data_IF_996086338943
#
_entry.id   IF_996086338943
#
_cell.length_a   1.000
_cell.length_b   1.000
_cell.length_c   1.000
_cell.angle_alpha   90.00
_cell.angle_beta   90.00
_cell.angle_gamma   90.00
#
_symmetry.space_group_name_H-M   'P 1'
#
loop_
_entity.id
_entity.type
_entity.pdbx_description
1 polymer ?
#
# COMPACT_ATOMS: atom_id res chain seq x y z
N UNK A 1 6.61 -38.83 2.04
CA UNK A 1 5.80 -37.60 2.16
C UNK A 1 7.36 -36.53 2.32
N UNK A 2 7.35 -35.72 1.17
CA UNK A 2 8.34 -33.95 1.47
C UNK A 2 7.32 -32.92 2.02
N UNK A 3 8.08 -32.16 3.03
CA UNK A 3 6.95 -31.66 3.64
C UNK A 3 7.62 -30.32 2.89
N UNK A 4 6.51 -29.21 2.52
CA UNK A 4 7.07 -28.45 1.69
C UNK A 4 7.48 -26.99 2.77
N UNK A 5 8.04 -26.54 2.92
CA UNK A 5 8.76 -25.36 3.70
C UNK A 5 9.43 -24.41 3.20
N UNK A 6 8.81 -22.86 3.81
CA UNK A 6 8.92 -21.78 3.63
C UNK A 6 10.04 -21.05 4.62
N UNK A 7 11.07 -20.79 4.21
CA UNK A 7 11.23 -19.83 5.26
C UNK A 7 11.62 -18.31 4.58
N UNK A 8 10.89 -17.48 4.85
CA UNK A 8 11.28 -15.74 4.88
C UNK A 8 11.79 -14.99 6.09
N UNK A 9 12.32 -13.76 5.60
CA UNK A 9 13.03 -13.14 6.39
C UNK A 9 12.75 -11.74 5.76
N UNK A 10 11.61 -10.94 6.81
CA UNK A 10 11.41 -9.49 6.75
C UNK A 10 12.36 -8.46 7.00
N UNK A 11 12.06 -7.39 6.33
CA UNK A 11 12.78 -6.26 7.07
C UNK A 11 12.31 -5.34 6.36
N UNK A 12 11.35 -4.64 7.13
CA UNK A 12 10.77 -2.98 7.28
C UNK A 12 11.74 -2.04 6.94
N UNK A 13 12.32 -1.41 5.45
CA UNK A 13 13.41 -0.33 5.52
C UNK A 13 12.80 0.70 5.92
N UNK A 14 12.76 1.22 7.09
CA UNK A 14 12.70 2.44 7.94
C UNK A 14 13.56 3.23 7.36
N UNK A 15 13.75 3.75 6.13
CA UNK A 15 15.23 4.75 6.10
C UNK A 15 15.33 6.30 5.60
N UNK A 16 15.39 6.76 7.07
CA UNK A 16 14.93 8.19 7.46
C UNK A 16 16.66 9.11 6.80
N UNK A 17 16.75 8.80 5.45
CA UNK A 17 18.23 9.77 5.42
C UNK A 17 17.89 11.55 5.51
N UNK A 18 18.86 11.76 6.30
CA UNK A 18 19.13 13.65 6.37
C UNK A 18 18.60 14.54 5.01
N UNK A 19 17.90 14.96 4.48
CA UNK A 19 18.00 15.85 2.83
C UNK A 19 19.05 16.94 3.24
N UNK A 20 20.42 16.60 3.59
CA UNK A 20 20.96 17.86 3.43
C UNK A 20 21.91 18.27 2.39
N UNK A 21 21.42 19.30 1.58
CA UNK A 21 22.33 19.22 0.39
C UNK A 21 23.57 20.38 1.31
N UNK A 22 24.63 19.85 0.79
CA UNK A 22 25.34 20.91 1.25
C UNK A 22 26.75 21.38 0.63
N UNK A 23 27.50 21.90 0.02
CA UNK A 23 28.62 22.04 -0.75
C UNK A 23 30.12 21.95 0.44
N UNK A 24 30.99 20.61 -0.33
CA UNK A 24 32.51 20.77 0.96
C UNK A 24 32.77 22.26 0.17
N UNK A 25 33.91 22.45 1.15
CA UNK A 25 34.92 21.66 1.27
C UNK A 25 36.01 21.66 2.34
N UNK A 26 37.05 20.92 2.39
CA UNK A 26 38.29 21.17 3.29
C UNK A 26 38.50 20.26 4.70
N UNK A 27 38.89 18.84 4.93
CA UNK A 27 39.95 18.54 5.69
C UNK A 27 39.81 18.98 6.87
N UNK A 28 40.65 18.35 7.96
CA UNK A 28 41.62 17.76 8.04
C UNK A 28 41.58 16.53 9.24
N UNK A 29 41.87 15.32 9.95
CA UNK A 29 42.32 14.59 11.23
C UNK A 29 41.72 13.61 11.71
N UNK A 30 42.84 12.71 11.18
CA UNK A 30 42.66 10.99 11.95
C UNK A 30 43.69 11.43 13.22
N UNK A 31 43.22 10.33 14.40
CA UNK A 31 43.04 8.73 13.98
C UNK A 31 42.03 7.90 15.06
N UNK A 32 42.20 6.27 15.10
CA UNK A 32 41.68 5.28 15.43
C UNK A 32 42.64 5.02 16.76
N UNK A 33 42.01 4.76 18.03
CA UNK A 33 42.12 2.98 17.90
C UNK A 33 41.06 2.40 18.86
N UNK A 34 41.06 0.88 18.90
CA UNK A 34 40.39 0.33 20.13
C UNK A 34 39.44 -0.76 19.96
N UNK A 35 39.94 -1.79 20.12
CA UNK A 35 38.81 -2.90 19.87
C UNK A 35 38.43 -3.63 21.44
N UNK A 36 37.19 -3.73 21.98
CA UNK A 36 37.11 -4.75 22.80
C UNK A 36 35.84 -5.81 22.68
N UNK A 37 35.72 -6.76 22.49
CA UNK A 37 34.34 -7.33 22.57
C UNK A 37 34.04 -8.04 23.92
N UNK A 38 32.74 -8.21 24.55
CA UNK A 38 32.58 -8.76 25.68
C UNK A 38 31.64 -10.11 25.10
N UNK A 39 31.53 -11.39 25.58
CA UNK A 39 30.66 -11.99 24.94
C UNK A 39 29.38 -12.92 25.63
N UNK A 40 28.53 -13.85 25.25
CA UNK A 40 27.50 -14.86 26.09
C UNK A 40 27.69 -16.00 25.85
N UNK A 41 26.94 -17.00 26.14
CA UNK A 41 25.56 -16.67 27.09
C UNK A 41 25.99 -17.72 28.87
N UNK A 42 25.33 -18.14 29.65
CA UNK A 42 23.96 -19.41 29.10
C UNK A 42 22.65 -19.10 29.25
N UNK A 43 21.80 -19.82 28.51
CA UNK A 43 20.21 -19.78 29.27
C UNK A 43 20.15 -21.06 29.59
N UNK A 44 18.69 -20.75 30.48
CA UNK A 44 17.90 -21.97 31.18
C UNK A 44 16.54 -21.68 31.06
N UNK A 45 15.61 -22.37 30.45
CA UNK A 45 14.36 -22.58 30.86
C UNK A 45 13.52 -23.95 31.55
N UNK A 46 12.56 -24.63 31.75
CA UNK A 46 11.14 -23.88 31.85
C UNK A 46 10.26 -23.66 32.55
N UNK A 47 9.16 -23.44 32.62
CA UNK A 47 7.92 -24.38 32.68
C UNK A 47 6.70 -22.97 33.46
N UNK A 48 5.39 -22.89 32.28
CA UNK A 48 4.36 -23.22 32.56
C UNK A 48 3.95 -24.52 32.54
N UNK A 49 2.60 -24.90 33.21
CA UNK A 49 1.23 -23.78 33.41
C UNK A 49 0.60 -24.93 34.66
N UNK A 50 -0.80 -24.13 35.00
CA UNK A 50 -2.18 -24.07 34.45
C UNK A 50 -3.60 -23.00 34.60
N UNK A 51 -4.09 -22.87 34.10
CA UNK A 51 -5.55 -22.93 34.17
C UNK A 51 -6.43 -22.92 35.13
N UNK A 52 -7.05 -21.48 35.00
CA UNK A 52 -8.70 -21.87 35.42
C UNK A 52 -9.45 -20.11 35.39
N UNK A 53 -10.22 -19.70 34.78
CA UNK A 53 -11.50 -18.98 35.07
C UNK A 53 -12.33 -19.47 35.36
N UNK A 54 -13.74 -19.28 36.14
CA UNK A 54 -14.90 -18.74 35.63
C UNK A 54 -15.63 -17.62 36.65
N UNK A 55 -15.93 -16.64 36.36
CA UNK A 55 -17.33 -16.31 36.82
C UNK A 55 -17.36 -14.74 37.79
N UNK A 56 -17.85 -13.70 37.69
CA UNK A 56 -18.54 -12.78 38.73
C UNK A 56 -19.23 -11.74 37.53
N UNK A 57 -20.63 -11.85 38.11
CA UNK A 57 -21.81 -10.82 37.57
C UNK A 57 -21.13 -8.90 38.05
N UNK A 58 -21.46 -7.95 36.84
CA UNK A 58 -21.80 -6.72 37.52
C UNK A 58 -22.64 -6.50 37.43
N UNK A 59 -23.04 -5.51 38.41
CA UNK A 59 -24.22 -4.30 38.23
C UNK A 59 -24.32 -2.99 37.39
N UNK A 60 -25.24 -2.23 37.52
CA UNK A 60 -25.14 -0.29 37.26
C UNK A 60 -26.76 0.31 37.30
N UNK A 61 -26.83 1.22 37.61
CA UNK A 61 -25.89 2.41 36.96
C UNK A 61 -26.00 3.09 37.84
N UNK A 62 -26.01 4.19 38.32
CA UNK A 62 -26.93 5.12 38.03
C UNK A 62 -26.47 6.87 36.89
N UNK A 63 -26.87 7.79 37.17
CA UNK A 63 -27.03 8.95 35.87
C UNK A 63 -26.41 10.82 36.69
N UNK A 64 -26.17 11.09 35.57
CA UNK A 64 -25.58 12.66 35.92
C UNK A 64 -26.24 13.47 35.66
N UNK A 65 -25.41 15.28 36.01
CA UNK A 65 -26.08 16.74 35.51
C UNK A 65 -25.70 17.49 37.16
N UNK A 66 -26.14 18.86 36.92
CA UNK A 66 -25.83 19.54 35.76
C UNK A 66 -24.48 20.88 35.89
N UNK A 67 -24.72 21.56 35.33
CA UNK A 67 -23.35 23.22 35.69
C UNK A 67 -23.30 23.77 35.84
N UNK A 68 -22.57 25.01 35.92
CA UNK A 68 -22.64 25.97 36.62
C UNK A 68 -21.62 26.73 35.86
N UNK A 69 -21.61 28.66 36.01
CA UNK A 69 -21.11 29.54 35.16
C UNK A 69 -19.82 30.33 35.32
N UNK A 70 -19.06 31.22 34.54
CA UNK A 70 -18.75 32.71 34.87
C UNK A 70 -17.97 32.97 35.84
N UNK A 71 -16.84 33.36 35.88
CA UNK A 71 -15.71 34.21 36.50
C UNK A 71 -14.70 35.19 35.56
N UNK A 72 -14.60 36.06 35.14
CA UNK A 72 -13.88 37.04 34.74
C UNK A 72 -12.85 37.88 35.14
N UNK A 73 -11.23 37.67 34.55
CA UNK A 73 -10.50 39.13 34.93
C UNK A 73 -9.85 38.96 36.32
N UNK A 74 -8.34 39.69 36.00
CA UNK A 74 -7.82 40.74 34.68
C UNK A 74 -6.70 40.02 34.09
N UNK A 75 -5.91 40.84 33.40
CA UNK A 75 -4.33 41.30 32.72
C UNK A 75 -3.73 41.23 34.25
N UNK A 76 -2.30 41.09 33.47
CA UNK A 76 -1.02 41.74 34.04
C UNK A 76 0.00 41.34 32.84
N UNK A 77 0.96 42.60 32.45
CA UNK A 77 1.89 42.56 31.25
C UNK A 77 3.37 42.04 31.50
N UNK A 78 3.60 41.34 30.04
CA UNK A 78 4.88 41.21 29.82
C UNK A 78 6.02 40.70 30.68
N UNK A 79 6.48 39.16 29.83
CA UNK A 79 7.62 38.44 29.86
C UNK A 79 8.16 38.20 28.24
N UNK A 80 9.59 38.15 28.53
CA UNK A 80 10.62 38.35 27.04
C UNK A 80 9.62 37.44 26.21
N UNK A 81 10.38 37.69 24.93
CA UNK A 81 10.57 36.44 23.51
C UNK A 81 11.85 36.15 23.77
N UNK A 82 12.76 34.94 24.32
CA UNK A 82 13.30 34.46 24.10
C UNK A 82 13.49 32.83 23.49
N UNK A 83 14.39 32.95 22.28
CA UNK A 83 14.11 31.87 22.03
C UNK A 83 13.81 30.44 22.42
N UNK A 84 13.22 29.84 21.89
CA UNK A 84 13.35 28.37 22.69
C UNK A 84 13.06 27.69 21.30
N UNK A 85 13.63 26.65 21.55
CA UNK A 85 14.04 25.58 20.44
C UNK A 85 12.98 24.72 19.65
N UNK A 86 13.13 24.59 18.22
CA UNK A 86 12.72 23.41 17.13
C UNK A 86 12.68 22.24 17.49
N UNK A 87 12.71 21.70 18.98
CA UNK A 87 12.84 20.13 18.93
C UNK A 87 11.97 19.81 19.99
N UNK A 88 10.42 19.81 19.23
CA UNK A 88 9.45 19.47 19.90
C UNK A 88 8.15 19.21 19.72
N UNK A 89 8.27 19.16 17.70
CA UNK A 89 7.26 18.93 16.83
C UNK A 89 7.10 17.33 16.25
N UNK A 90 7.40 16.20 16.94
CA UNK A 90 7.33 14.65 16.62
C UNK A 90 5.92 14.43 17.34
N UNK A 91 4.82 14.91 17.37
CA UNK A 91 3.52 14.23 17.77
C UNK A 91 2.44 15.10 17.17
N UNK A 92 2.72 15.88 15.80
CA UNK A 92 0.96 16.29 15.75
C UNK A 92 0.73 15.20 14.69
N UNK A 93 -0.72 15.42 15.44
CA UNK A 93 -1.97 14.86 14.42
C UNK A 93 -1.78 13.80 13.74
N UNK A 94 -1.01 12.70 13.35
CA UNK A 94 -0.85 11.35 12.49
C UNK A 94 -2.11 10.77 12.17
N UNK A 95 -3.21 11.40 12.73
CA UNK A 95 -4.61 10.57 12.73
C UNK A 95 -5.84 11.01 11.61
N UNK A 96 -5.11 12.32 10.97
CA UNK A 96 -6.23 13.06 10.39
C UNK A 96 -5.42 13.49 8.72
N UNK A 97 -4.54 12.72 8.22
CA UNK A 97 -3.64 12.59 6.51
C UNK A 97 -5.37 13.06 5.78
N UNK A 98 -5.55 14.23 5.06
CA UNK A 98 -6.83 13.89 3.78
C UNK A 98 -5.90 12.91 2.94
N UNK A 99 -6.80 12.24 2.46
CA UNK A 99 -7.12 11.20 1.23
C UNK A 99 -7.08 12.34 -0.40
N UNK A 100 -6.47 11.73 -1.03
CA UNK A 100 -5.72 12.11 -2.40
C UNK A 100 -7.14 12.33 -3.20
N UNK A 101 -7.92 11.42 -3.25
CA UNK A 101 -9.31 11.52 -3.97
C UNK A 101 -10.89 12.25 -3.58
N UNK A 102 -10.95 12.75 -2.48
CA UNK A 102 -11.54 13.35 -1.64
C UNK A 102 -11.85 14.11 -0.28
N UNK A 103 -12.74 13.84 0.23
CA UNK A 103 -13.06 14.73 1.52
C UNK A 103 -13.26 13.30 2.54
N UNK A 104 -12.03 12.66 2.73
CA UNK A 104 -12.43 11.78 3.95
C UNK A 104 -10.71 11.09 4.15
N UNK A 105 -10.23 10.56 5.09
CA UNK A 105 -9.27 9.92 5.76
C UNK A 105 -8.53 9.47 4.74
N UNK A 106 -6.92 9.61 4.32
CA UNK A 106 -6.56 9.14 3.45
C UNK A 106 -6.11 7.11 3.80
N UNK A 107 -6.67 6.79 4.91
CA UNK A 107 -6.39 5.08 5.48
C UNK A 107 -7.52 4.25 4.61
N UNK A 108 -8.86 5.03 4.01
CA UNK A 108 -9.02 4.68 3.34
C UNK A 108 -8.76 4.13 1.57
N UNK A 109 -7.83 4.82 1.41
CA UNK A 109 -7.24 4.55 -0.06
C UNK A 109 -5.88 3.64 -0.22
N UNK A 110 -5.71 2.74 -0.92
CA UNK A 110 -5.31 1.86 -0.86
C UNK A 110 -4.36 1.66 -2.45
N UNK A 111 -4.12 0.23 -3.22
CA UNK A 111 -3.63 0.87 -4.45
C UNK A 111 -4.54 1.16 -5.61
N UNK A 112 -3.67 2.19 -6.56
CA UNK A 112 -4.20 2.85 -7.25
C UNK A 112 -5.34 4.06 -6.85
N UNK A 113 -6.69 3.67 -7.38
CA UNK A 113 -7.89 4.43 -7.39
C UNK A 113 -8.95 3.26 -5.65
N UNK A 114 -7.85 2.09 -5.58
CA UNK A 114 -9.62 1.66 -4.84
C UNK A 114 -9.34 1.10 -3.19
N UNK A 115 -10.23 1.01 -2.81
CA UNK A 115 -10.70 1.50 -1.46
C UNK A 115 -10.50 0.32 -0.39
N UNK A 116 -10.42 0.52 0.85
CA UNK A 116 -10.18 -0.47 1.63
C UNK A 116 -10.95 0.32 3.08
N UNK A 117 -10.94 -0.56 4.22
CA UNK A 117 -11.64 -0.09 5.45
C UNK A 117 -10.92 1.04 6.26
N UNK A 118 -11.46 2.10 6.86
CA UNK A 118 -11.13 2.78 6.98
C UNK A 118 -10.57 2.86 8.88
N UNK A 119 -10.72 1.80 9.20
CA UNK A 119 -9.75 0.80 10.29
C UNK A 119 -8.54 0.11 9.79
N UNK A 120 -8.28 0.32 8.13
CA UNK A 120 -6.88 -0.19 8.31
C UNK A 120 -5.66 0.76 8.44
N UNK A 121 -4.57 0.28 9.49
CA UNK A 121 -3.43 0.94 9.54
C UNK A 121 -2.89 1.26 8.50
N UNK A 122 -2.08 2.25 8.17
CA UNK A 122 -1.31 2.62 6.89
C UNK A 122 0.23 3.23 7.51
N UNK A 123 1.05 2.17 7.51
CA UNK A 123 2.32 2.37 8.04
C UNK A 123 3.65 2.86 7.32
N UNK A 124 3.91 3.98 7.91
CA UNK A 124 4.84 5.07 6.93
C UNK A 124 5.84 6.04 7.12
N UNK A 125 6.65 6.36 6.98
CA UNK A 125 7.10 7.53 7.37
C UNK A 125 6.71 8.81 6.35
N UNK A 126 6.20 9.66 7.43
CA UNK A 126 6.28 10.81 6.80
C UNK A 126 6.64 12.13 6.97
N UNK A 127 7.18 12.78 5.67
CA UNK A 127 7.68 14.07 6.05
C UNK A 127 7.17 15.53 5.18
N UNK A 128 7.31 16.61 5.77
CA UNK A 128 6.60 17.66 5.60
C UNK A 128 7.87 18.35 4.22
N UNK A 129 7.90 18.66 3.10
CA UNK A 129 8.88 19.86 2.61
C UNK A 129 8.25 21.05 1.84
N UNK A 130 7.67 21.80 2.58
CA UNK A 130 6.89 23.20 2.62
C UNK A 130 5.60 22.54 2.43
N UNK A 131 4.98 23.21 1.39
CA UNK A 131 3.45 22.52 1.24
C UNK A 131 3.16 21.13 0.97
N UNK A 132 4.28 20.51 0.65
CA UNK A 132 3.90 19.11 0.21
C UNK A 132 4.07 17.75 1.40
N UNK A 133 3.15 17.85 1.57
CA UNK A 133 3.16 16.17 2.54
C UNK A 133 3.97 14.42 1.43
N UNK A 134 5.34 14.36 1.94
CA UNK A 134 5.55 13.46 1.14
C UNK A 134 5.77 12.12 2.61
N UNK A 135 5.35 10.89 2.21
CA UNK A 135 4.92 9.68 2.31
C UNK A 135 6.19 8.65 1.48
N UNK A 136 6.80 7.56 2.51
CA UNK A 136 7.43 6.64 1.93
C UNK A 136 6.58 5.45 2.70
N UNK A 137 6.40 4.46 1.68
CA UNK A 137 6.31 2.82 2.71
C UNK A 137 7.03 1.85 1.93
N UNK A 138 7.70 0.93 2.43
CA UNK A 138 7.74 -0.50 1.42
C UNK A 138 8.18 -1.60 2.87
N UNK A 139 8.46 -2.62 2.05
CA UNK A 139 8.83 -3.93 2.83
C UNK A 139 9.76 -4.78 1.87
N UNK A 140 10.66 -5.28 2.12
CA UNK A 140 11.46 -6.16 1.47
C UNK A 140 11.61 -7.33 2.04
N UNK A 141 11.46 -8.30 1.77
CA UNK A 141 11.10 -9.63 1.84
C UNK A 141 12.54 -10.62 1.48
N UNK A 142 13.56 -11.11 2.33
CA UNK A 142 14.68 -12.33 1.44
C UNK A 142 13.85 -13.39 1.75
N UNK A 143 13.76 -14.29 0.35
CA UNK A 143 12.67 -15.74 0.03
C UNK A 143 13.70 -17.17 0.25
N UNK A 144 13.16 -18.01 0.83
CA UNK A 144 13.72 -19.15 0.05
C UNK A 144 12.42 -20.11 0.32
N UNK A 145 11.93 -20.32 -1.07
CA UNK A 145 10.40 -21.34 -1.30
C UNK A 145 11.41 -22.48 -1.65
N UNK A 146 10.31 -23.87 -0.84
CA UNK A 146 10.77 -25.25 -1.53
C UNK A 146 8.96 -25.69 -1.33
N UNK A 147 9.22 -26.19 -2.57
CA UNK A 147 7.13 -26.58 -2.99
C UNK A 147 7.60 -28.25 -3.56
N UNK A 148 7.22 -29.52 -2.71
CA UNK A 148 7.68 -30.80 -2.81
C UNK A 148 6.99 -31.14 -3.95
N UNK A 149 7.20 -32.04 -4.75
CA UNK A 149 6.57 -33.21 -5.67
C UNK A 149 7.04 -32.85 -7.29
N UNK A 150 6.63 -33.63 -7.76
CA UNK A 150 6.78 -33.42 -10.06
C UNK A 150 6.90 -32.21 -10.63
N UNK A 151 5.41 -31.32 -9.59
CA UNK A 151 5.26 -30.06 -9.95
C UNK A 151 5.75 -28.83 -9.76
N UNK A 152 6.59 -29.02 -8.36
CA UNK A 152 7.35 -28.00 -7.13
C UNK A 152 8.08 -27.67 -7.68
N UNK A 153 9.05 -26.89 -7.13
CA UNK A 153 10.34 -26.60 -6.82
C UNK A 153 11.09 -25.74 -5.97
N UNK A 154 12.52 -25.29 -6.32
CA UNK A 154 12.81 -24.26 -5.02
C UNK A 154 13.49 -22.97 -5.71
N UNK A 155 13.95 -22.10 -4.81
CA UNK A 155 13.73 -20.92 -5.33
C UNK A 155 14.09 -19.58 -4.30
N UNK A 156 15.70 -19.04 -3.91
CA UNK A 156 15.66 -18.20 -3.51
C UNK A 156 15.34 -16.73 -4.38
N UNK A 157 14.73 -15.66 -3.85
CA UNK A 157 14.37 -14.15 -4.43
C UNK A 157 14.44 -13.14 -3.11
N UNK A 158 14.17 -11.80 -4.05
CA UNK A 158 13.57 -11.28 -2.87
C UNK A 158 12.13 -10.42 -3.77
N UNK A 159 11.43 -10.32 -2.43
CA UNK A 159 10.13 -10.12 -2.74
C UNK A 159 9.68 -8.41 -2.06
N UNK A 160 8.48 -7.63 -2.62
CA UNK A 160 7.97 -6.58 -1.99
C UNK A 160 8.07 -5.49 -2.50
N UNK A 161 8.39 -4.40 -2.15
CA UNK A 161 8.09 -3.39 -2.76
C UNK A 161 8.42 -1.86 -2.24
N UNK A 162 8.63 -0.50 -2.57
CA UNK A 162 9.13 0.43 -2.27
C UNK A 162 8.18 1.46 -2.70
N UNK A 163 7.51 2.23 -2.22
CA UNK A 163 6.65 2.81 -2.74
C UNK A 163 6.70 4.87 -2.18
N UNK A 164 7.21 5.84 -3.21
CA UNK A 164 7.37 6.83 -2.50
C UNK A 164 5.86 7.43 -2.41
N UNK A 165 4.85 8.23 -1.84
CA UNK A 165 3.72 9.29 -2.58
C UNK A 165 4.22 11.07 -1.97
N UNK A 166 3.67 11.84 -2.80
CA UNK A 166 3.91 13.26 -2.75
C UNK A 166 2.60 13.59 -2.78
N UNK A 167 2.14 14.80 -1.83
CA UNK A 167 1.03 15.15 -2.25
C UNK A 167 0.88 16.82 -1.44
N UNK A 168 0.03 17.45 -2.60
CA UNK A 168 0.10 19.24 -2.16
C UNK A 168 -1.38 19.18 -2.53
N UNK A 169 -2.05 20.83 -1.49
CA UNK A 169 -3.18 20.88 -1.29
C UNK A 169 -3.35 22.12 -3.12
N UNK A 170 -3.90 22.67 -3.57
CA UNK A 170 -4.14 23.84 -4.49
C UNK A 170 -5.41 24.72 -4.42
N UNK A 171 -4.71 25.94 -3.96
CA UNK A 171 -5.91 26.45 -3.45
C UNK A 171 -7.49 25.58 -1.99
N UNK A 172 -8.00 26.43 -2.11
CA UNK A 172 -9.41 25.85 -0.61
C UNK A 172 -9.94 24.12 -1.21
N UNK A 173 -9.77 23.93 -2.33
CA UNK A 173 -10.30 23.02 -2.93
C UNK A 173 -9.39 21.70 -3.73
N UNK A 174 -8.56 22.14 -4.42
CA UNK A 174 -7.47 21.03 -5.46
C UNK A 174 -7.03 20.46 -4.51
N UNK A 175 -6.70 19.42 -4.72
CA UNK A 175 -5.72 17.86 -3.87
C UNK A 175 -4.69 17.72 -4.59
N UNK A 176 -3.12 17.93 -5.61
CA UNK A 176 -2.67 16.95 -6.30
C UNK A 176 -1.91 15.56 -5.93
N UNK A 177 -1.76 14.66 -6.39
CA UNK A 177 -1.08 13.48 -5.70
C UNK A 177 -0.45 12.53 -6.91
N UNK A 178 1.15 12.58 -6.38
CA UNK A 178 1.73 11.33 -7.34
C UNK A 178 2.20 10.31 -6.75
N UNK A 179 2.36 9.30 -6.95
CA UNK A 179 2.51 7.72 -6.28
C UNK A 179 3.76 7.54 -7.53
N UNK A 180 4.73 6.92 -6.90
CA UNK A 180 5.36 6.24 -7.15
C UNK A 180 6.22 4.44 -6.88
N UNK A 181 6.03 3.64 -7.26
CA UNK A 181 6.15 2.06 -6.70
C UNK A 181 7.07 1.16 -7.36
N UNK A 182 8.24 0.81 -7.00
CA UNK A 182 9.24 0.32 -7.28
C UNK A 182 9.42 -1.38 -6.68
N UNK A 183 9.06 -2.52 -7.65
CA UNK A 183 9.49 -3.75 -7.27
C UNK A 183 10.90 -4.40 -7.45
N UNK A 184 11.33 -5.49 -6.84
CA UNK A 184 13.00 -5.79 -6.89
C UNK A 184 12.83 -7.34 -7.88
N UNK A 185 11.04 -7.64 -7.94
CA UNK A 185 10.93 -8.74 -8.62
C UNK A 185 11.45 -8.96 -9.97
N UNK A 186 12.05 -8.01 -10.95
CA UNK A 186 12.82 -8.34 -12.36
C UNK A 186 14.23 -9.09 -11.64
N UNK A 187 14.52 -8.86 -10.59
CA UNK A 187 15.68 -9.67 -10.29
C UNK A 187 16.04 -11.20 -9.86
N UNK A 188 14.93 -11.36 -9.99
CA UNK A 188 14.55 -13.20 -9.78
C UNK A 188 14.58 -13.64 -11.36
N UNK A 189 14.35 -13.02 -12.33
CA UNK A 189 14.42 -12.99 -13.48
C UNK A 189 13.02 -13.88 -14.18
N UNK A 190 12.98 -14.05 -15.58
CA UNK A 190 11.62 -14.70 -16.48
C UNK A 190 11.20 -15.56 -15.80
N UNK A 191 11.62 -16.57 -15.33
CA UNK A 191 10.96 -17.93 -14.82
C UNK A 191 9.93 -17.78 -13.37
N UNK A 192 10.27 -16.45 -12.76
CA UNK A 192 9.27 -15.94 -11.39
C UNK A 192 10.24 -17.46 -10.56
N UNK A 193 8.77 -17.06 -9.58
CA UNK A 193 9.04 -18.20 -8.57
C UNK A 193 7.65 -19.43 -8.50
N UNK A 194 8.00 -20.22 -7.69
CA UNK A 194 7.35 -21.52 -7.51
C UNK A 194 5.48 -20.91 -6.98
N UNK A 195 4.76 -21.43 -7.57
CA UNK A 195 3.75 -21.39 -7.03
C UNK A 195 2.38 -22.30 -7.43
N UNK A 196 2.78 -23.26 -6.71
CA UNK A 196 1.37 -24.63 -7.09
C UNK A 196 0.03 -23.81 -6.92
N UNK A 197 -0.54 -24.50 -8.78
CA UNK A 197 -1.74 -24.27 -8.74
C UNK A 197 -1.92 -22.50 -9.25
N UNK A 198 -1.00 -21.79 -9.16
CA UNK A 198 -0.70 -20.36 -10.16
C UNK A 198 -1.15 -20.77 -11.37
N UNK A 199 -1.89 -20.41 -12.35
CA UNK A 199 -2.00 -19.76 -13.90
C UNK A 199 -1.51 -18.34 -14.24
N UNK A 200 -1.05 -17.73 -15.39
CA UNK A 200 -1.00 -16.63 -15.64
C UNK A 200 0.17 -16.01 -16.23
N UNK A 201 0.11 -15.16 -17.68
CA UNK A 201 1.50 -14.88 -18.32
C UNK A 201 2.10 -15.49 -18.86
N UNK A 202 2.96 -14.86 -19.13
CA UNK A 202 4.60 -16.03 -19.90
C UNK A 202 5.67 -15.86 -19.27
N UNK A 203 6.48 -16.76 -19.10
CA UNK A 203 7.83 -16.68 -18.71
C UNK A 203 8.84 -15.13 -19.78
N UNK A 204 8.69 -15.43 -21.11
CA UNK A 204 9.35 -15.05 -22.38
C UNK A 204 8.48 -14.57 -23.10
N UNK A 205 7.04 -14.40 -23.40
CA UNK A 205 6.51 -13.96 -24.38
C UNK A 205 6.01 -14.91 -25.20
N UNK A 206 5.98 -16.53 -24.97
CA UNK A 206 6.15 -17.39 -25.18
C UNK A 206 5.70 -19.04 -24.94
N UNK A 207 5.96 -19.18 -23.65
CA UNK A 207 5.84 -20.26 -22.59
C UNK A 207 5.11 -19.71 -21.43
N UNK A 208 4.02 -20.13 -21.36
CA UNK A 208 3.12 -19.77 -20.08
C UNK A 208 3.71 -20.13 -18.66
N UNK A 209 3.36 -19.68 -18.12
CA UNK A 209 3.47 -19.74 -16.28
C UNK A 209 2.69 -21.05 -15.99
N UNK A 210 2.87 -21.60 -15.55
CA UNK A 210 2.11 -23.04 -14.58
C UNK A 210 2.85 -23.58 -13.55
N UNK A 211 1.84 -23.04 -12.67
CA UNK A 211 2.80 -23.49 -11.13
C UNK A 211 3.79 -22.91 -10.48
N UNK A 212 3.48 -21.33 -11.51
CA UNK A 212 4.58 -20.30 -10.69
C UNK A 212 4.12 -19.20 -11.00
N UNK A 213 4.61 -17.99 -10.37
CA UNK A 213 4.13 -16.40 -10.51
C UNK A 213 5.10 -16.08 -11.27
N UNK A 214 4.92 -14.81 -12.37
CA UNK A 214 5.80 -14.19 -12.69
C UNK A 214 6.61 -13.27 -12.14
N UNK A 215 6.98 -12.33 -12.34
CA UNK A 215 7.86 -11.75 -11.51
C UNK A 215 7.00 -10.47 -12.03
N UNK A 216 6.72 -9.49 -11.38
CA UNK A 216 6.10 -7.81 -11.98
C UNK A 216 7.30 -6.77 -12.34
N UNK A 217 6.97 -5.82 -13.12
CA UNK A 217 8.10 -4.75 -13.68
C UNK A 217 8.64 -4.16 -12.60
N UNK A 218 9.96 -3.83 -12.59
CA UNK A 218 10.85 -2.94 -11.88
C UNK A 218 9.88 -1.52 -11.33
N UNK A 219 8.87 -0.78 -12.15
CA UNK A 219 7.95 -0.04 -11.93
C UNK A 219 6.76 -0.42 -11.77
N UNK A 220 5.98 -0.65 -11.01
CA UNK A 220 4.79 -1.24 -10.84
C UNK A 220 3.47 -0.13 -10.54
N UNK A 221 4.13 1.03 -9.99
CA UNK A 221 3.23 2.18 -10.48
C UNK A 221 3.79 3.64 -10.55
N UNK A 222 3.27 4.57 -11.77
CA UNK A 222 3.93 6.06 -11.58
C UNK A 222 2.35 6.44 -12.29
N UNK A 223 1.76 6.93 -11.53
CA UNK A 223 0.85 7.88 -11.02
C UNK A 223 0.79 9.52 -10.48
N UNK A 224 -0.38 10.07 -11.39
CA UNK A 224 -0.83 11.48 -10.72
C UNK A 224 -2.49 10.88 -10.45
N UNK A 225 -2.61 11.90 -9.73
CA UNK A 225 -4.06 12.33 -9.44
C UNK A 225 -4.40 13.62 -9.16
N UNK A 226 -5.99 13.98 -9.38
CA UNK A 226 -5.92 15.30 -9.01
C UNK A 226 -7.22 15.43 -8.50
N UNK A 227 -7.73 16.04 -7.39
CA UNK A 227 -9.31 15.89 -7.17
C UNK A 227 -9.63 17.47 -6.79
N UNK A 228 -10.84 17.36 -7.00
CA UNK A 228 -11.57 18.90 -6.62
C UNK A 228 -12.58 18.80 -5.96
N UNK A 229 -12.83 19.51 -4.78
CA UNK A 229 -13.93 19.19 -3.66
C UNK A 229 -15.32 19.88 -4.14
N UNK A 230 -16.18 19.09 -4.46
CA UNK A 230 -17.30 20.07 -4.69
C UNK A 230 -18.06 20.55 -3.48
N UNK A 231 -18.31 19.41 -2.36
CA UNK A 231 -18.98 19.72 -1.15
C UNK A 231 -17.68 19.27 -0.10
N UNK A 232 -18.21 19.49 1.57
CA UNK A 232 -17.63 18.93 2.24
C UNK A 232 -18.12 17.29 2.75
N UNK A 233 -18.47 16.76 1.74
CA UNK A 233 -19.16 15.23 1.52
C UNK A 233 -19.16 14.58 -0.09
N UNK A 234 -18.27 15.55 -0.82
CA UNK A 234 -18.23 15.30 -2.41
C UNK A 234 -17.22 16.04 -3.24
N UNK A 235 -16.50 15.16 -4.08
CA UNK A 235 -15.33 15.22 -5.25
C UNK A 235 -15.36 14.41 -6.31
N UNK A 236 -15.01 15.42 -7.28
CA UNK A 236 -14.35 14.70 -8.59
C UNK A 236 -13.30 14.35 -8.75
N UNK A 237 -12.97 13.68 -9.22
CA UNK A 237 -10.96 13.23 -9.29
C UNK A 237 -11.04 12.72 -11.04
N UNK A 238 -9.90 12.89 -11.04
CA UNK A 238 -9.05 12.34 -12.36
C UNK A 238 -7.66 11.63 -11.99
N UNK A 239 -7.42 10.32 -12.37
CA UNK A 239 -6.28 9.46 -12.02
C UNK A 239 -5.48 9.11 -13.21
N UNK A 240 -4.46 9.21 -13.74
CA UNK A 240 -3.47 8.74 -14.61
C UNK A 240 -2.07 7.80 -14.34
N UNK A 241 -2.05 6.20 -14.72
CA UNK A 241 -0.98 5.78 -14.37
C UNK A 241 -0.44 5.05 -15.21
N UNK A 242 1.45 4.99 -15.53
CA UNK A 242 1.98 4.14 -16.42
C UNK A 242 3.14 4.17 -15.68
N UNK A 243 3.32 2.55 -14.99
CA UNK A 243 1.81 1.45 -14.70
C UNK A 243 0.78 2.28 -13.73
N UNK A 244 -0.27 1.72 -13.98
CA UNK A 244 -1.33 1.92 -12.79
C UNK A 244 -2.10 1.10 -12.91
N UNK A 245 -3.44 0.78 -11.90
CA UNK A 245 -4.50 0.90 -11.77
C UNK A 245 -5.63 0.97 -12.06
N UNK A 246 -6.44 0.02 -13.30
CA UNK A 246 -7.80 0.75 -13.30
C UNK A 246 -9.21 0.69 -12.13
N UNK A 247 -10.04 1.14 -13.10
CA UNK A 247 -11.62 0.81 -12.14
C UNK A 247 -12.28 -0.18 -11.98
N UNK A 248 -11.19 -1.53 -11.62
CA UNK A 248 -11.84 -2.68 -11.48
C UNK A 248 -11.13 -3.75 -10.69
N UNK A 249 -11.47 -4.54 -10.00
CA UNK A 249 -11.09 -5.84 -8.88
C UNK A 249 -10.79 -5.28 -8.04
N UNK A 250 -10.61 -5.74 -6.72
CA UNK A 250 -10.32 -5.13 -5.25
C UNK A 250 -8.73 -5.00 -5.47
N UNK A 251 -8.45 -4.21 -4.41
CA UNK A 251 -7.00 -3.57 -4.37
C UNK A 251 -6.33 -4.69 -4.14
N UNK A 252 -5.13 -4.15 -4.91
CA UNK A 252 -3.98 -5.28 -5.52
C UNK A 252 -3.37 -5.78 -3.81
N UNK A 253 -3.03 -7.06 -4.35
CA UNK A 253 -2.54 -7.74 -2.81
C UNK A 253 -1.69 -7.75 -2.00
N UNK A 254 -0.80 -7.23 -2.56
CA UNK A 254 0.72 -6.11 -1.67
C UNK A 254 -0.11 -4.92 -1.06
N UNK A 255 -1.08 -4.13 -1.01
CA UNK A 255 -1.52 -2.94 -0.43
C UNK A 255 -2.93 -4.36 0.30
N UNK A 256 -3.14 -5.23 0.37
CA UNK A 256 -4.28 -6.07 1.26
C UNK A 256 -3.53 -5.92 2.54
N UNK A 257 -4.17 -5.47 4.20
CA UNK A 257 -3.83 -5.99 5.44
C UNK A 257 -4.09 -7.40 5.31
N UNK A 258 -4.62 -8.25 4.51
CA UNK A 258 -4.47 -10.04 4.77
C UNK A 258 -3.33 -10.50 4.22
N UNK A 259 -2.70 -9.97 4.12
CA UNK A 259 -1.79 -10.67 2.91
C UNK A 259 -0.29 -10.32 3.57
N UNK A 260 -0.35 -8.98 4.16
CA UNK A 260 0.82 -7.99 4.51
C UNK A 260 1.97 -8.75 4.56
N UNK A 261 2.13 -9.89 5.93
CA UNK A 261 3.28 -10.84 6.22
C UNK A 261 3.14 -11.87 5.67
N UNK A 262 2.79 -11.96 4.08
CA UNK A 262 3.07 -13.05 3.39
C UNK A 262 3.94 -12.72 1.97
N UNK A 263 4.80 -13.01 1.99
CA UNK A 263 5.86 -12.32 0.29
C UNK A 263 5.35 -12.53 -0.69
N UNK A 264 4.62 -13.78 -0.93
CA UNK A 264 4.16 -14.34 -1.88
C UNK A 264 2.64 -14.12 -2.39
N UNK A 265 2.43 -13.94 -3.47
CA UNK A 265 0.93 -13.73 -4.19
C UNK A 265 -0.06 -14.80 -3.83
N UNK A 266 -1.16 -14.39 -3.46
CA UNK A 266 -2.24 -15.43 -3.76
C UNK A 266 -2.08 -15.81 -4.82
N UNK A 267 -2.99 -17.66 -4.46
CA UNK A 267 -3.07 -17.77 -6.12
C UNK A 267 -4.46 -17.43 -6.67
N UNK A 268 -5.35 -16.70 -5.98
CA UNK A 268 -6.08 -15.91 -6.82
C UNK A 268 -5.62 -14.64 -7.12
N UNK A 269 -4.08 -14.41 -7.32
CA UNK A 269 -3.63 -12.96 -8.17
C UNK A 269 -4.04 -12.96 -9.22
N UNK A 270 -4.22 -13.31 -9.96
CA UNK A 270 -4.35 -13.64 -12.20
C UNK A 270 -6.18 -13.08 -11.91
N UNK A 271 -7.05 -14.18 -11.45
CA UNK A 271 -7.80 -13.81 -11.43
C UNK A 271 -9.01 -12.70 -10.29
N UNK A 272 -8.14 -12.07 -9.26
CA UNK A 272 -9.30 -10.97 -8.91
C UNK A 272 -8.44 -9.40 -9.28
N UNK A 273 -7.22 -9.39 -9.39
CA UNK A 273 -6.08 -7.94 -9.35
C UNK A 273 -5.19 -7.77 -9.95
N UNK A 274 -5.00 -8.77 -11.54
CA UNK A 274 -4.08 -8.49 -12.23
C UNK A 274 -3.74 -7.13 -12.47
N UNK A 275 -4.79 -6.64 -12.82
CA UNK A 275 -5.12 -5.27 -13.88
C UNK A 275 -4.22 -3.77 -12.97
N UNK A 276 -3.43 -4.05 -12.08
CA UNK A 276 -3.18 -3.33 -11.05
C UNK A 276 -1.63 -2.10 -11.22
N UNK A 277 -1.04 -3.35 -12.43
CA UNK A 277 0.39 -3.24 -13.19
C UNK A 277 0.05 -2.24 -14.58
N UNK A 278 -1.39 -2.22 -14.80
CA UNK A 278 -1.60 -1.60 -16.59
C UNK A 278 -0.73 -0.33 -17.15
N UNK A 279 0.23 -0.71 -17.89
CA UNK A 279 1.13 -0.07 -18.72
C UNK A 279 -0.33 1.04 -19.47
N UNK A 280 -0.63 1.88 -18.87
CA UNK A 280 -1.07 2.88 -19.19
C UNK A 280 -2.95 2.94 -18.71
N UNK A 281 -3.74 4.15 -18.54
CA UNK A 281 -4.81 4.06 -17.12
C UNK A 281 -5.33 5.31 -17.28
N UNK A 282 -5.86 6.03 -17.66
CA UNK A 282 -6.53 7.23 -16.86
C UNK A 282 -8.23 6.83 -16.27
N UNK A 283 -8.40 7.18 -15.33
CA UNK A 283 -9.73 7.30 -14.52
C UNK A 283 -10.62 8.38 -14.23
N UNK A 284 -11.78 8.35 -14.35
CA UNK A 284 -12.43 9.62 -13.69
C UNK A 284 -13.53 9.09 -12.61
N UNK A 285 -14.06 9.92 -11.41
CA UNK A 285 -14.63 9.37 -10.90
C UNK A 285 -15.18 10.47 -10.03
N UNK A 286 -16.44 9.98 -9.40
CA UNK A 286 -17.33 11.02 -8.10
C UNK A 286 -16.98 10.26 -6.97
N UNK A 287 -16.78 11.07 -6.00
CA UNK A 287 -16.72 10.44 -4.50
C UNK A 287 -18.30 11.54 -3.56
N UNK A 288 -19.10 10.97 -2.86
CA UNK A 288 -19.95 10.83 -1.55
C UNK A 288 -19.77 10.24 -0.72
N UNK A 289 -19.25 10.89 0.02
CA UNK A 289 -19.48 10.20 1.66
C UNK A 289 -18.63 8.99 1.88
N UNK A 290 -19.63 7.92 1.62
CA UNK A 290 -19.36 6.70 1.98
C UNK A 290 -19.13 6.08 0.79
N UNK A 291 -19.65 6.28 -0.64
CA UNK A 291 -19.68 6.39 -1.92
C UNK A 291 -18.49 6.33 -2.70
N UNK A 292 -18.22 5.87 -3.90
CA UNK A 292 -17.15 6.08 -4.66
C UNK A 292 -18.04 5.79 -6.31
N UNK A 293 -18.10 6.27 -7.04
CA UNK A 293 -18.16 5.44 -9.06
C UNK A 293 -16.92 6.36 -9.84
N UNK A 294 -16.40 5.04 -10.40
CA UNK A 294 -15.49 5.46 -11.05
C UNK A 294 -15.29 4.55 -12.52
N UNK A 295 -14.50 5.34 -13.53
CA UNK A 295 -14.72 4.96 -14.80
C UNK A 295 -13.08 4.81 -15.49
N UNK A 296 -12.64 3.82 -16.14
CA UNK A 296 -11.52 3.85 -16.66
C UNK A 296 -11.57 3.51 -18.05
N UNK A 297 -10.47 4.77 -19.17
CA UNK A 297 -9.86 4.39 -20.06
C UNK A 297 -8.82 3.19 -19.95
N UNK A 298 -7.97 2.07 -20.61
CA UNK A 298 -6.81 1.52 -19.58
C UNK A 298 -6.25 0.66 -21.29
N UNK A 299 -4.84 0.42 -21.02
CA UNK A 299 -4.35 -0.77 -22.31
C UNK A 299 -4.81 -2.42 -21.37
N UNK A 300 -5.80 -2.84 -22.32
CA UNK A 300 -5.95 -4.51 -21.89
C UNK A 300 -5.26 -5.13 -22.17
N UNK A 301 -4.40 -5.22 -22.33
CA UNK A 301 -3.09 -5.95 -22.57
C UNK A 301 -2.01 -6.49 -21.45
N UNK A 302 -2.09 -7.01 -20.85
CA UNK A 302 -1.04 -7.09 -19.49
C UNK A 302 0.41 -7.50 -20.20
N UNK A 303 1.27 -6.58 -19.13
CA UNK A 303 2.55 -6.18 -19.67
C UNK A 303 3.43 -7.13 -20.34
N UNK A 304 4.07 -6.88 -20.66
CA UNK A 304 5.23 -8.04 -21.37
C UNK A 304 6.69 -8.47 -20.65
N UNK A 305 7.01 -9.26 -21.46
CA UNK A 305 8.41 -10.01 -20.95
C UNK A 305 9.18 -9.38 -20.30
N UNK A 306 9.42 -7.85 -20.54
CA UNK A 306 10.48 -7.02 -20.43
C UNK A 306 10.32 -6.15 -18.97
N UNK A 307 10.98 -6.79 -18.00
CA UNK A 307 10.44 -6.30 -16.81
C UNK A 307 11.13 -5.25 -16.32
N UNK A 308 11.74 -4.01 -17.22
CA UNK A 308 12.70 -3.31 -16.65
C UNK A 308 12.17 -2.05 -17.47
N UNK A 309 11.65 -1.77 -18.41
CA UNK A 309 11.13 -0.05 -19.43
C UNK A 309 9.80 -0.04 -18.86
N UNK A 310 8.99 0.50 -19.62
CA UNK A 310 7.38 1.26 -19.52
C UNK A 310 7.10 1.00 -20.78
N UNK A 311 5.97 0.42 -20.87
CA UNK A 311 5.40 0.68 -22.60
C UNK A 311 4.41 1.48 -23.29
N UNK A 312 3.93 1.88 -24.24
CA UNK A 312 3.77 2.61 -24.77
C UNK A 312 1.77 2.38 -24.42
N UNK A 313 1.42 3.43 -23.70
CA UNK A 313 0.03 3.34 -23.28
C UNK A 313 -1.28 3.23 -24.32
N UNK A 314 -2.16 3.08 -24.31
CA UNK A 314 -2.89 2.55 -25.47
C UNK A 314 -4.33 2.60 -24.18
N UNK A 315 -5.51 3.16 -24.82
CA UNK A 315 -6.60 3.02 -24.02
C UNK A 315 -7.66 2.53 -24.86
N UNK A 316 -7.65 1.15 -25.06
CA UNK A 316 -8.77 0.01 -26.12
C UNK A 316 -9.76 -0.42 -24.99
N UNK A 317 -9.81 -0.23 -23.93
CA UNK A 317 -10.38 -1.29 -22.51
C UNK A 317 -10.69 -0.29 -21.74
N UNK A 318 -12.08 -0.73 -21.49
CA UNK A 318 -12.65 -0.01 -20.39
C UNK A 318 -12.97 -0.61 -19.08
N UNK A 319 -13.50 -0.16 -18.12
CA UNK A 319 -13.77 -0.08 -16.37
C UNK A 319 -14.55 0.30 -15.75
N UNK A 320 -15.88 -0.20 -14.89
CA UNK A 320 -15.88 0.52 -13.82
C UNK A 320 -16.25 0.07 -12.78
N UNK A 321 -15.91 0.45 -11.59
CA UNK A 321 -16.06 0.34 -10.45
C UNK A 321 -17.01 1.11 -9.60
N UNK A 322 -17.59 0.67 -8.43
CA UNK A 322 -19.11 1.14 -7.15
C UNK A 322 -18.22 0.80 -5.81
N UNK A 323 -17.46 1.66 -4.79
CA UNK A 323 -17.35 0.83 -4.07
C UNK A 323 -17.94 1.84 -3.08
N UNK A 324 -18.28 0.99 -1.83
CA UNK A 324 -19.26 1.80 -0.85
C UNK A 324 -18.30 0.56 0.59
N UNK A 325 -18.33 1.99 1.53
CA UNK A 325 -17.82 1.97 2.77
C UNK A 325 -18.63 2.29 3.96
N UNK A 326 -19.81 1.21 4.11
CA UNK A 326 -20.59 1.53 5.18
C UNK A 326 -20.55 1.73 6.47
N UNK A 327 -19.41 1.25 7.01
CA UNK A 327 -19.00 1.34 8.05
C UNK A 327 -17.38 1.22 8.08
N UNK A 328 -16.56 1.73 9.22
CA UNK A 328 -14.96 2.10 9.48
C UNK A 328 -14.73 0.87 9.14
N UNK A 329 -15.07 -0.41 8.87
CA UNK A 329 -14.54 -1.62 9.23
C UNK A 329 -14.86 -2.54 8.23
N UNK A 330 -15.59 -2.16 7.23
CA UNK A 330 -15.71 -2.77 5.70
C UNK A 330 -15.81 -1.83 4.99
N UNK A 331 -15.28 -2.39 3.37
CA UNK A 331 -14.86 -1.80 2.43
C UNK A 331 -15.65 -2.62 1.41
N UNK A 332 -16.51 -2.81 0.31
CA UNK A 332 -16.96 -3.06 -0.55
C UNK A 332 -16.87 -2.72 -1.70
N UNK A 333 -16.78 -3.34 -2.58
CA UNK A 333 -16.83 -2.88 -4.35
C UNK A 333 -17.51 -3.99 -5.46
N UNK A 334 -17.76 -3.27 -6.07
CA UNK A 334 -18.26 -4.06 -7.21
C UNK A 334 -18.10 -3.66 -8.42
N UNK A 335 -17.65 -4.16 -9.60
CA UNK A 335 -16.88 -3.74 -11.15
C UNK A 335 -16.89 -4.60 -12.01
N UNK A 336 -17.00 -4.15 -13.33
CA UNK A 336 -17.37 -4.90 -14.55
C UNK A 336 -15.95 -4.37 -15.37
N UNK A 337 -16.01 -4.80 -16.56
CA UNK A 337 -14.19 -4.51 -17.16
C UNK A 337 -14.93 -5.57 -18.19
N UNK A 338 -14.55 -4.40 -19.61
CA UNK A 338 -14.18 -5.10 -21.25
C UNK A 338 -12.29 -4.87 -21.24
N UNK A 339 -11.85 -5.92 -21.29
CA UNK A 339 -10.70 -6.08 -22.13
C UNK A 339 -10.22 -6.79 -23.51
N UNK A 340 -9.59 -5.57 -24.23
CA UNK A 340 -9.11 -6.02 -25.43
C UNK A 340 -8.11 -6.45 -25.54
N UNK A 341 -8.14 -7.78 -26.05
CA UNK A 341 -6.47 -8.54 -26.20
C UNK A 341 -5.55 -8.53 -25.16
N UNK A 342 -6.01 -8.81 -23.71
CA UNK A 342 -5.49 -9.66 -22.68
C UNK A 342 -4.13 -9.84 -22.70
N UNK A 343 -4.51 -11.24 -23.02
CA UNK A 343 -3.53 -12.31 -23.35
C UNK A 343 -2.60 -12.81 -24.20
N UNK A 344 -1.56 -12.39 -23.87
CA UNK A 344 0.04 -12.14 -25.16
C UNK A 344 -0.42 -13.71 -25.75
N UNK A 345 -0.29 -14.73 -25.35
CA UNK A 345 -0.88 -15.82 -26.45
C UNK A 345 -1.89 -16.23 -26.81
N UNK A 346 -2.89 -15.30 -26.27
CA UNK A 346 -4.44 -15.61 -27.16
C UNK A 346 -5.13 -13.69 -27.41
N UNK A 347 -4.09 -13.26 -28.80
CA UNK A 347 -4.66 -12.09 -28.78
C UNK A 347 -5.89 -11.79 -29.76
N UNK A 348 -6.47 -12.59 -30.22
CA UNK A 348 -7.57 -12.74 -30.27
C UNK A 348 -8.72 -12.55 -29.73
N UNK A 349 -8.67 -13.02 -28.94
CA UNK A 349 -9.64 -13.02 -27.60
C UNK A 349 -9.51 -11.85 -26.94
N UNK A 350 -11.16 -11.32 -26.91
CA UNK A 350 -11.44 -10.17 -25.80
C UNK A 350 -12.07 -10.86 -24.82
N UNK A 351 -12.29 -10.32 -23.47
CA UNK A 351 -13.00 -10.63 -22.61
C UNK A 351 -13.89 -9.29 -21.76
N UNK A 352 -14.86 -10.18 -20.62
CA UNK A 352 -15.50 -9.56 -20.08
C UNK A 352 -15.50 -9.87 -18.65
N UNK A 353 -15.01 -9.29 -17.75
CA UNK A 353 -15.02 -9.62 -16.47
C UNK A 353 -16.20 -8.56 -15.50
N UNK A 354 -16.33 -9.29 -14.62
CA UNK A 354 -17.11 -8.99 -13.31
C UNK A 354 -16.18 -9.46 -11.81
N UNK A 355 -16.11 -8.64 -10.94
CA UNK A 355 -15.98 -8.97 -10.44
C UNK A 355 -16.22 -8.07 -8.59
N UNK A 356 -16.54 -8.35 -7.82
CA UNK A 356 -17.63 -8.76 -6.35
C UNK A 356 -16.01 -9.04 -5.18
N UNK A 357 -15.78 -7.86 -4.23
CA UNK A 357 -14.93 -8.43 -3.14
C UNK A 357 -15.51 -7.19 -1.88
N UNK A 358 -15.19 -7.96 -0.55
CA UNK A 358 -15.42 -6.88 0.83
C UNK A 358 -14.33 -7.33 1.53
N UNK A 359 -13.94 -6.07 2.13
CA UNK A 359 -12.85 -6.74 2.99
C UNK A 359 -13.41 -6.15 4.13
N UNK A 360 -12.94 -6.71 5.55
CA UNK A 360 -13.33 -6.54 6.81
C UNK A 360 -12.10 -6.44 7.43
N UNK A 361 -12.08 -5.57 8.43
CA UNK A 361 -11.08 -5.26 9.24
C UNK A 361 -11.28 -4.85 10.66
N UNK A 362 -11.01 -5.69 11.64
CA UNK A 362 -11.11 -5.52 13.12
C UNK A 362 -9.42 -5.03 14.03
N UNK A 363 -9.73 -3.83 14.71
CA UNK A 363 -8.35 -4.03 15.28
C UNK A 363 -8.27 -4.68 16.27
N UNK A 364 -6.94 -5.29 16.18
CA UNK A 364 -6.53 -6.47 17.27
C UNK A 364 -5.80 -6.05 18.46
N UNK A 365 -5.84 -5.36 19.50
CA UNK A 365 -5.15 -4.85 20.58
C UNK A 365 -5.95 -4.71 21.43
#
# INVERSE_FOLDING_TARGET
MKNSTMFAASAALLVSGPAQAQMAPMKEGDPMPGMTMPALPPAAAPKATPQTMPGMDMPAPPPAAPSAQAGSMPDMPGMKMGGGDMAGMTGMDMAHMPAALGPYLMNRESSGTSWQPDASPHQAIHLMAGDWSIMFHGMLNGVYDTQSGPRGGDKGFVAGMVMGMASRDFGDRGRLQFRAMLSPDPFMGSAGYPLLLATGETANGKTSLVDRQHPHDLFSELSVSYSYKLTDRASAFIYAGLPGEPAFGAPAFMHRLSIMDSPEAPISHHWVDSMHITEGVVTGGLVYGSFKLETSGYKGREPDQHRYDIEAPKLDSVAIRASYNPTRRLALQVSWARQVSPEQLNPEINERRWSASGIYTVPIG
#
